data_IF_042740907015
#
_entry.id   IF_042740907015
#
_cell.length_a   1.000
_cell.length_b   1.000
_cell.length_c   1.000
_cell.angle_alpha   90.00
_cell.angle_beta   90.00
_cell.angle_gamma   90.00
#
_symmetry.space_group_name_H-M   'P 1'
#
loop_
_entity.id
_entity.type
_entity.pdbx_description
1 polymer ?
#
# COMPACT_ATOMS: atom_id res chain seq x y z
N UNK A 1 -27.98 -13.19 -1.91
CA UNK A 1 -26.09 -13.30 -2.46
C UNK A 1 -26.29 -11.80 -3.32
N UNK A 2 -25.26 -10.93 -2.98
CA UNK A 2 -25.27 -9.68 -3.75
C UNK A 2 -23.79 -10.44 -4.46
N UNK A 3 -24.14 -10.17 -5.81
CA UNK A 3 -23.02 -10.31 -7.14
C UNK A 3 -22.18 -9.41 -7.06
N UNK A 4 -21.06 -9.02 -6.39
CA UNK A 4 -20.33 -8.09 -6.60
C UNK A 4 -19.67 -8.05 -8.03
N UNK A 5 -20.37 -7.14 -8.67
CA UNK A 5 -19.52 -6.80 -9.84
C UNK A 5 -18.30 -5.97 -9.61
N UNK A 6 -16.95 -7.04 -9.46
CA UNK A 6 -15.72 -6.65 -9.80
C UNK A 6 -15.03 -7.29 -10.72
N UNK A 7 -15.47 -7.32 -11.95
CA UNK A 7 -14.83 -7.12 -13.29
C UNK A 7 -14.78 -6.39 -14.34
N UNK A 8 -14.35 -5.13 -13.62
CA UNK A 8 -13.01 -4.05 -14.59
C UNK A 8 -11.74 -4.57 -14.58
N UNK A 9 -12.00 -4.88 -16.47
CA UNK A 9 -10.42 -5.15 -15.97
C UNK A 9 -9.87 -4.00 -15.40
N UNK A 10 -8.61 -4.58 -15.33
CA UNK A 10 -7.52 -3.20 -14.77
C UNK A 10 -6.67 -2.57 -15.50
N UNK A 11 -7.45 -1.53 -16.10
CA UNK A 11 -7.27 -0.34 -16.89
C UNK A 11 -6.83 0.52 -16.71
N UNK A 12 -5.42 0.34 -15.41
CA UNK A 12 -5.09 1.38 -14.75
C UNK A 12 -3.63 0.53 -14.60
N UNK A 13 -2.59 1.61 -15.18
CA UNK A 13 -0.91 2.15 -15.38
C UNK A 13 -0.50 1.63 -13.95
N UNK A 14 -0.31 0.57 -13.05
CA UNK A 14 -0.45 0.46 -11.82
C UNK A 14 1.24 1.24 -11.81
N UNK A 15 1.49 1.93 -10.50
CA UNK A 15 2.59 2.36 -10.35
C UNK A 15 4.20 1.15 -10.48
N UNK A 16 5.07 1.57 -11.23
CA UNK A 16 5.69 0.63 -11.56
C UNK A 16 6.67 -0.07 -9.82
N UNK A 17 6.85 0.59 -9.18
CA UNK A 17 7.33 0.41 -7.90
C UNK A 17 6.64 -0.61 -6.60
N UNK A 18 4.94 -0.03 -6.78
CA UNK A 18 4.49 -0.79 -6.24
C UNK A 18 4.00 -2.14 -7.01
N UNK A 19 4.05 -1.88 -7.78
CA UNK A 19 4.01 -3.39 -9.04
C UNK A 19 4.71 -4.42 -8.53
N UNK A 20 6.49 -3.87 -8.79
CA UNK A 20 8.12 -4.48 -8.71
C UNK A 20 7.42 -5.34 -7.07
N UNK A 21 6.80 -4.54 -6.41
CA UNK A 21 6.89 -5.31 -4.75
C UNK A 21 6.34 -6.58 -4.64
N UNK A 22 4.85 -6.56 -5.61
CA UNK A 22 4.21 -7.32 -5.59
C UNK A 22 4.51 -8.22 -6.60
N UNK A 23 5.12 -7.95 -7.86
CA UNK A 23 5.57 -9.36 -8.67
C UNK A 23 6.69 -10.29 -7.79
N UNK A 24 7.68 -9.25 -7.10
CA UNK A 24 8.65 -10.00 -6.17
C UNK A 24 7.87 -10.89 -4.85
N UNK A 25 6.99 -10.50 -4.33
CA UNK A 25 6.05 -11.65 -3.33
C UNK A 25 5.31 -12.47 -4.37
N UNK A 26 4.66 -12.11 -5.78
CA UNK A 26 4.23 -13.53 -6.19
C UNK A 26 5.87 -14.66 -6.71
N UNK A 27 6.99 -13.80 -7.26
CA UNK A 27 7.85 -15.03 -7.21
C UNK A 27 8.35 -15.65 -5.75
N UNK A 28 8.37 -14.88 -4.65
CA UNK A 28 8.97 -15.38 -3.49
C UNK A 28 7.82 -16.61 -3.23
N UNK A 29 6.30 -16.35 -3.23
CA UNK A 29 5.31 -17.08 -2.80
C UNK A 29 5.40 -18.42 -4.00
N UNK A 30 5.54 -18.67 -5.22
CA UNK A 30 5.85 -19.34 -5.53
C UNK A 30 6.96 -20.36 -5.85
N UNK A 31 7.72 -19.71 -5.44
CA UNK A 31 9.31 -20.40 -5.08
C UNK A 31 8.69 -21.04 -3.04
N UNK A 32 8.35 -20.76 -2.57
CA UNK A 32 7.80 -21.36 -1.50
C UNK A 32 6.85 -22.11 -1.45
N UNK A 33 5.67 -22.48 -2.19
CA UNK A 33 4.97 -23.44 -2.53
C UNK A 33 5.89 -24.66 -3.65
N UNK A 34 6.72 -24.28 -4.53
CA UNK A 34 7.37 -24.74 -4.78
C UNK A 34 8.56 -26.04 -4.22
N UNK A 35 9.09 -25.28 -3.23
CA UNK A 35 9.62 -25.78 -2.29
C UNK A 35 8.69 -27.00 -1.13
N UNK A 36 7.56 -26.53 -1.15
CA UNK A 36 6.85 -27.24 -0.30
C UNK A 36 5.96 -28.87 -1.21
N UNK A 37 6.11 -28.51 -2.11
CA UNK A 37 5.16 -29.51 -3.10
C UNK A 37 6.48 -30.35 -3.26
N UNK A 38 7.84 -30.11 -3.07
CA UNK A 38 9.34 -30.87 -3.19
C UNK A 38 9.60 -31.49 -1.74
N UNK A 39 9.50 -30.76 -1.19
CA UNK A 39 9.31 -31.42 0.17
C UNK A 39 7.93 -32.63 0.33
N UNK A 40 6.88 -32.38 0.44
CA UNK A 40 6.16 -33.30 0.54
C UNK A 40 6.44 -34.63 -0.38
N UNK A 41 6.57 -34.35 -1.71
CA UNK A 41 6.86 -35.93 -2.65
C UNK A 41 8.48 -36.17 -2.69
N UNK A 42 9.19 -35.25 -1.54
CA UNK A 42 10.71 -36.34 -1.65
C UNK A 42 9.97 -37.23 -0.35
N UNK A 43 10.37 -38.54 -0.76
CA UNK A 43 10.04 -39.77 0.32
C UNK A 43 11.47 -40.19 1.00
N UNK A 44 12.56 -39.78 0.38
CA UNK A 44 13.71 -39.71 1.20
C UNK A 44 13.74 -38.64 2.14
N UNK A 45 13.45 -37.69 2.02
CA UNK A 45 13.44 -36.39 2.87
C UNK A 45 15.30 -35.70 3.01
N UNK A 46 15.91 -36.54 1.87
CA UNK A 46 17.14 -35.42 1.43
C UNK A 46 16.90 -34.41 1.17
N UNK A 47 16.05 -34.14 0.41
CA UNK A 47 15.71 -32.23 0.02
C UNK A 47 15.61 -31.50 1.06
N UNK A 48 14.84 -32.12 2.23
CA UNK A 48 14.70 -31.83 3.49
C UNK A 48 15.69 -30.92 4.55
N UNK A 49 16.65 -31.93 4.32
CA UNK A 49 17.98 -31.42 4.93
C UNK A 49 18.89 -30.63 4.25
N UNK A 50 18.76 -31.17 2.39
CA UNK A 50 19.32 -30.35 2.16
C UNK A 50 19.16 -28.85 2.31
N UNK A 51 17.88 -28.30 2.58
CA UNK A 51 17.29 -26.74 2.26
C UNK A 51 17.86 -26.66 3.96
N UNK A 52 18.04 -27.43 5.12
CA UNK A 52 18.35 -27.16 6.42
C UNK A 52 17.28 -26.93 6.99
N UNK A 53 15.91 -27.34 6.54
CA UNK A 53 14.38 -28.00 7.02
C UNK A 53 14.57 -28.42 8.73
N UNK A 54 14.29 -27.72 9.79
CA UNK A 54 14.46 -27.49 10.95
C UNK A 54 13.78 -28.96 11.64
N UNK A 55 12.60 -29.51 10.78
CA UNK A 55 12.13 -30.59 11.60
C UNK A 55 12.60 -32.26 10.52
N UNK A 56 13.59 -32.02 9.84
CA UNK A 56 13.93 -32.83 8.58
C UNK A 56 14.05 -34.66 8.73
N UNK A 57 14.55 -34.70 10.59
CA UNK A 57 14.13 -35.90 11.04
C UNK A 57 13.09 -36.21 11.40
N UNK A 58 11.94 -35.71 11.70
CA UNK A 58 10.30 -36.20 11.60
C UNK A 58 9.97 -37.51 11.47
N UNK A 59 9.57 -38.00 12.16
CA UNK A 59 9.10 -39.66 11.65
C UNK A 59 7.73 -39.56 10.68
N UNK A 60 8.05 -40.50 9.49
CA UNK A 60 7.51 -40.35 8.22
C UNK A 60 5.63 -40.15 8.34
N UNK A 61 5.47 -40.55 9.29
CA UNK A 61 3.58 -40.73 10.04
C UNK A 61 3.24 -38.99 9.55
N UNK A 62 3.76 -38.17 10.71
CA UNK A 62 3.40 -36.62 10.88
C UNK A 62 4.25 -35.57 9.92
N UNK A 63 5.07 -36.25 9.05
CA UNK A 63 6.21 -35.36 8.48
C UNK A 63 5.55 -34.58 7.35
N UNK A 64 4.35 -34.57 6.62
CA UNK A 64 3.47 -33.76 5.48
C UNK A 64 2.68 -32.92 6.72
N UNK A 65 2.57 -32.84 7.32
CA UNK A 65 1.75 -31.79 8.09
C UNK A 65 2.57 -30.93 9.06
N UNK A 66 3.57 -31.89 9.50
CA UNK A 66 4.93 -30.38 9.97
C UNK A 66 5.71 -29.38 8.84
N UNK A 67 6.00 -30.24 7.58
CA UNK A 67 6.01 -29.69 6.47
C UNK A 67 4.87 -28.48 6.02
N UNK A 68 3.78 -28.83 6.35
CA UNK A 68 2.68 -28.19 5.93
C UNK A 68 2.37 -26.73 6.35
N UNK A 69 2.70 -27.02 8.02
CA UNK A 69 2.45 -26.38 9.13
C UNK A 69 3.49 -25.56 8.66
N UNK A 70 4.68 -25.73 9.12
CA UNK A 70 6.33 -25.21 8.49
C UNK A 70 5.96 -24.22 7.31
N UNK A 71 5.44 -24.15 6.31
CA UNK A 71 5.41 -23.77 4.93
C UNK A 71 4.26 -22.60 5.22
N UNK A 72 2.74 -23.07 5.97
CA UNK A 72 1.89 -22.07 6.14
C UNK A 72 2.85 -20.90 6.95
N UNK A 73 3.36 -20.97 8.05
CA UNK A 73 4.37 -19.93 8.75
C UNK A 73 5.06 -19.22 7.84
N UNK A 74 6.31 -19.76 6.86
CA UNK A 74 7.06 -18.71 6.14
C UNK A 74 5.87 -18.15 5.04
N UNK A 75 4.76 -18.54 4.60
CA UNK A 75 3.80 -18.08 4.07
C UNK A 75 3.16 -16.96 4.30
N UNK A 76 2.81 -16.48 5.86
CA UNK A 76 2.47 -15.65 6.33
C UNK A 76 3.12 -14.69 6.97
N UNK A 77 4.76 -14.82 6.64
CA UNK A 77 5.44 -14.01 7.10
C UNK A 77 5.71 -13.29 6.18
N UNK A 78 5.60 -14.01 4.76
CA UNK A 78 5.95 -13.44 3.32
C UNK A 78 5.38 -12.58 2.79
N UNK A 79 3.92 -13.01 3.12
CA UNK A 79 2.78 -11.69 3.47
C UNK A 79 2.78 -10.58 3.98
N UNK A 80 2.85 -10.51 5.51
CA UNK A 80 2.94 -9.69 6.53
C UNK A 80 4.77 -8.68 5.94
N UNK A 81 5.51 -9.71 5.09
CA UNK A 81 6.83 -8.34 5.29
C UNK A 81 6.62 -7.44 4.05
N UNK A 82 5.83 -8.44 2.90
CA UNK A 82 5.22 -7.98 1.83
C UNK A 82 4.45 -6.38 1.82
N UNK A 83 3.26 -6.91 2.86
CA UNK A 83 2.22 -5.63 2.77
C UNK A 83 3.13 -4.10 3.55
N UNK A 84 4.35 -4.47 4.29
CA UNK A 84 4.66 -3.55 5.18
C UNK A 84 5.53 -2.95 4.31
N UNK A 85 6.18 -3.61 3.37
CA UNK A 85 6.85 -3.31 1.86
C UNK A 85 6.38 -2.41 1.04
N UNK A 86 5.26 -3.01 0.68
CA UNK A 86 4.36 -1.95 -0.29
C UNK A 86 3.87 -0.78 0.20
N UNK A 87 3.11 -1.19 1.55
CA UNK A 87 2.57 0.07 2.45
C UNK A 87 3.85 1.26 2.34
N UNK A 88 5.25 1.07 2.76
CA UNK A 88 6.41 2.33 2.51
C UNK A 88 6.67 2.58 1.72
N UNK A 89 6.81 1.88 0.20
CA UNK A 89 7.05 2.59 -1.30
C UNK A 89 5.73 3.00 -1.50
N UNK A 90 4.28 2.92 -1.18
CA UNK A 90 3.41 4.01 -1.48
C UNK A 90 3.48 5.23 -0.39
N UNK A 91 3.77 5.24 0.72
CA UNK A 91 4.51 6.43 1.76
C UNK A 91 5.22 7.30 0.85
N UNK A 92 5.96 6.40 0.82
CA UNK A 92 7.57 7.09 0.10
C UNK A 92 7.07 8.17 -1.14
N UNK A 93 6.34 7.49 -1.91
CA UNK A 93 5.88 8.19 -3.29
C UNK A 93 4.91 8.93 -3.14
N UNK A 94 3.65 9.11 -1.99
CA UNK A 94 2.82 10.09 -2.03
C UNK A 94 3.41 11.26 -1.33
N UNK A 95 4.18 11.18 -0.21
CA UNK A 95 4.76 12.29 0.34
C UNK A 95 5.99 13.06 -0.21
N UNK A 96 6.34 12.18 -1.19
CA UNK A 96 7.51 12.94 -2.06
C UNK A 96 5.98 13.83 -3.12
N UNK A 97 5.29 13.13 -3.32
CA UNK A 97 4.11 14.12 -4.23
C UNK A 97 4.08 15.02 -3.69
N UNK A 98 3.20 15.06 -2.46
CA UNK A 98 2.62 15.79 -1.06
C UNK A 98 3.99 17.32 -0.98
N UNK A 99 4.95 17.03 -0.83
CA UNK A 99 6.53 17.62 -1.06
C UNK A 99 6.32 18.60 -1.96
N UNK A 100 6.50 18.43 -3.36
CA UNK A 100 6.46 18.62 -4.59
C UNK A 100 4.98 19.54 -4.71
N UNK A 101 3.80 19.20 -4.25
CA UNK A 101 2.48 19.94 -4.46
C UNK A 101 3.10 21.28 -3.38
N UNK A 102 3.03 21.08 -2.11
CA UNK A 102 3.47 22.19 -1.33
C UNK A 102 4.28 23.40 -1.55
N UNK A 103 5.87 23.06 -2.63
CA UNK A 103 6.50 23.59 -2.58
C UNK A 103 5.77 24.29 -3.92
N UNK A 104 5.51 23.71 -4.94
CA UNK A 104 4.91 24.50 -6.01
C UNK A 104 3.53 25.26 -5.68
N UNK A 105 2.61 25.29 -4.86
CA UNK A 105 1.78 26.10 -4.41
C UNK A 105 2.12 27.31 -3.46
N UNK A 106 3.77 27.23 -2.69
CA UNK A 106 4.11 28.26 -2.11
C UNK A 106 4.80 29.44 -2.76
N UNK A 107 5.40 28.41 -4.31
CA UNK A 107 6.20 29.56 -5.51
C UNK A 107 4.54 30.13 -6.09
N UNK A 108 4.12 29.52 -6.54
CA UNK A 108 2.61 30.09 -6.94
C UNK A 108 2.31 31.36 -5.87
N UNK A 109 2.29 31.26 -4.85
CA UNK A 109 1.92 32.30 -4.04
C UNK A 109 2.63 33.45 -3.73
N UNK A 110 3.93 32.87 -3.67
CA UNK A 110 5.49 34.29 -3.67
C UNK A 110 5.46 34.60 -4.82
N UNK A 111 5.21 34.39 -5.90
CA UNK A 111 5.16 34.90 -7.29
C UNK A 111 4.05 36.33 -7.17
N UNK A 112 2.76 35.44 -6.77
CA UNK A 112 1.53 36.24 -6.95
C UNK A 112 0.87 37.33 -5.85
N UNK A 113 1.54 36.84 -4.65
CA UNK A 113 1.32 37.87 -2.99
C UNK A 113 2.59 38.20 -2.35
N UNK A 114 3.69 37.74 -2.91
CA UNK A 114 5.14 38.17 -2.29
C UNK A 114 5.31 38.93 -1.74
N UNK A 115 4.88 40.24 -2.24
CA UNK A 115 5.16 41.88 -2.08
C UNK A 115 3.80 42.79 -2.02
N UNK A 116 2.67 41.69 -1.46
CA UNK A 116 1.42 42.15 -0.93
C UNK A 116 1.36 42.08 0.35
N UNK A 117 1.21 43.23 1.37
CA UNK A 117 0.80 43.33 2.54
C UNK A 117 -0.90 43.66 2.27
N UNK A 118 -1.77 42.42 3.39
CA UNK A 118 -1.05 41.45 3.94
C UNK A 118 -0.88 40.16 3.67
N UNK A 119 -0.95 39.90 2.74
CA UNK A 119 -0.79 38.32 1.91
C UNK A 119 0.75 37.97 2.21
N UNK A 120 1.96 38.61 2.23
CA UNK A 120 3.00 38.39 2.18
C UNK A 120 3.38 37.73 3.87
N UNK A 121 3.00 38.09 4.50
CA UNK A 121 3.31 37.60 6.29
C UNK A 121 2.54 36.62 6.34
N UNK A 122 1.76 36.20 5.64
CA UNK A 122 0.81 35.12 5.88
C UNK A 122 0.83 33.50 4.77
N UNK A 123 1.54 34.10 3.80
CA UNK A 123 1.66 33.06 2.44
C UNK A 123 1.89 31.26 3.09
N UNK A 124 2.74 31.60 4.14
CA UNK A 124 3.43 29.85 4.79
C UNK A 124 2.24 29.47 5.82
N UNK A 125 1.11 30.36 5.61
CA UNK A 125 -0.32 29.96 6.59
C UNK A 125 -0.86 28.99 5.29
N UNK A 126 -1.06 29.23 4.64
CA UNK A 126 -1.98 29.68 3.12
C UNK A 126 -1.87 27.87 2.71
N UNK A 127 -0.39 27.44 3.08
CA UNK A 127 0.24 26.13 2.14
C UNK A 127 0.35 25.06 3.10
N UNK A 128 -0.19 23.97 3.18
CA UNK A 128 0.15 22.92 4.20
C UNK A 128 1.51 22.76 3.69
N UNK A 129 2.52 22.30 4.41
CA UNK A 129 3.50 21.80 4.82
C UNK A 129 3.76 20.39 4.88
N UNK A 130 4.90 19.72 4.26
CA UNK A 130 5.05 18.20 4.87
C UNK A 130 5.02 18.01 5.82
N UNK A 131 5.39 18.96 7.18
CA UNK A 131 5.32 18.68 7.98
C UNK A 131 4.19 18.67 8.60
N UNK A 132 2.84 19.53 8.08
CA UNK A 132 1.07 19.28 8.11
C UNK A 132 0.82 18.10 8.05
N UNK A 133 1.32 17.13 7.48
CA UNK A 133 0.90 16.05 6.35
C UNK A 133 2.20 15.00 6.79
N UNK A 134 2.29 14.41 8.03
CA UNK A 134 3.61 13.88 8.30
C UNK A 134 3.82 12.16 8.24
N UNK A 135 2.24 11.91 8.59
CA UNK A 135 2.10 10.84 8.33
C UNK A 135 1.16 10.26 7.48
N UNK A 136 0.54 8.53 7.60
CA UNK A 136 -0.93 8.35 6.41
C UNK A 136 -1.82 8.89 6.85
N UNK A 137 -2.06 8.84 8.32
CA UNK A 137 -3.21 9.29 8.86
C UNK A 137 -3.40 10.78 8.24
N UNK A 138 -2.57 11.88 8.13
CA UNK A 138 -2.84 13.02 7.44
C UNK A 138 -3.28 12.68 5.77
N UNK A 139 -2.98 11.75 5.58
CA UNK A 139 -3.17 11.66 3.70
C UNK A 139 -4.52 11.39 4.04
N UNK A 140 -5.08 10.15 4.83
CA UNK A 140 -6.05 9.58 4.59
C UNK A 140 -7.22 10.80 5.08
N UNK A 141 -6.93 11.79 6.18
CA UNK A 141 -7.61 13.08 6.83
C UNK A 141 -7.78 13.98 5.21
N UNK A 142 -6.60 14.03 4.81
CA UNK A 142 -7.12 15.23 3.24
C UNK A 142 -8.22 14.00 2.08
N UNK A 143 -7.66 13.33 2.13
CA UNK A 143 -9.26 12.33 1.27
C UNK A 143 -10.54 12.74 1.99
N UNK A 144 -10.56 12.32 3.21
CA UNK A 144 -11.43 12.54 3.65
C UNK A 144 -12.39 13.90 3.50
N UNK A 145 -11.72 14.91 2.91
CA UNK A 145 -12.18 15.97 2.55
C UNK A 145 -12.68 16.50 1.69
N UNK A 146 -12.07 15.74 0.46
CA UNK A 146 -12.16 15.52 -0.94
C UNK A 146 -13.46 14.98 -1.35
N UNK A 147 -14.28 14.23 -0.32
CA UNK A 147 -15.08 13.42 -0.30
C UNK A 147 -14.83 11.82 -1.29
N UNK A 148 -13.61 11.28 -1.28
CA UNK A 148 -13.67 10.18 -1.48
C UNK A 148 -13.71 9.20 -0.11
N UNK A 149 -14.56 9.12 0.46
CA UNK A 149 -15.20 8.78 1.57
C UNK A 149 -14.55 7.11 1.74
N UNK A 150 -15.02 6.05 0.80
CA UNK A 150 -15.07 4.80 0.08
C UNK A 150 -13.27 4.34 0.65
N UNK A 151 -12.60 5.61 -0.26
CA UNK A 151 -10.74 4.94 -0.48
C UNK A 151 -10.69 5.49 0.40
N UNK A 152 -10.80 6.68 1.16
CA UNK A 152 -9.73 7.08 2.84
C UNK A 152 -10.39 5.83 3.80
N UNK A 153 -11.54 5.41 3.96
CA UNK A 153 -11.81 4.13 4.72
C UNK A 153 -11.18 3.16 4.61
N UNK A 154 -10.84 2.56 3.35
CA UNK A 154 -9.91 1.35 2.90
C UNK A 154 -8.09 1.78 3.12
N UNK A 155 -7.53 3.00 3.24
CA UNK A 155 -6.78 3.60 3.33
C UNK A 155 -6.91 3.07 5.11
N UNK A 156 -7.76 3.48 5.69
CA UNK A 156 -7.95 3.40 7.16
C UNK A 156 -7.20 2.44 7.76
N UNK A 157 -8.23 1.20 6.71
CA UNK A 157 -7.79 -0.18 7.27
C UNK A 157 -6.08 -0.70 6.96
N UNK A 158 -5.84 -0.41 5.61
CA UNK A 158 -4.79 -0.27 5.18
C UNK A 158 -3.40 0.13 6.32
N UNK A 159 -3.71 1.41 6.92
CA UNK A 159 -3.03 2.13 8.13
C UNK A 159 -2.95 1.23 9.17
N UNK A 160 -4.22 0.51 9.79
CA UNK A 160 -4.35 -0.18 11.23
C UNK A 160 -3.77 -1.51 10.74
N UNK A 161 -3.64 -2.00 9.75
CA UNK A 161 -2.93 -3.48 9.35
C UNK A 161 -1.97 -3.11 9.40
N UNK A 162 -1.16 -2.12 9.06
CA UNK A 162 0.82 -1.91 8.85
C UNK A 162 0.73 -1.66 10.32
N UNK A 163 -0.09 -0.91 11.02
CA UNK A 163 0.58 -0.44 12.74
C UNK A 163 0.75 -1.72 13.77
N UNK A 164 -0.34 -2.82 13.09
CA UNK A 164 -0.07 -4.12 13.48
C UNK A 164 0.50 -5.07 13.50
N UNK A 165 0.69 -4.66 12.45
CA UNK A 165 2.51 -5.38 12.41
C UNK A 165 3.74 -4.99 12.53
N UNK A 166 3.78 -3.40 12.25
CA UNK A 166 4.94 -2.61 12.44
C UNK A 166 5.26 -2.99 14.26
N UNK A 167 4.38 -2.71 15.24
CA UNK A 167 4.04 -2.82 16.42
C UNK A 167 3.93 -3.95 16.98
N UNK A 168 3.32 -4.99 16.87
CA UNK A 168 3.31 -6.21 16.92
C UNK A 168 1.72 -6.29 17.34
N UNK A 169 1.37 -7.55 17.43
CA UNK A 169 0.00 -8.43 17.42
C UNK A 169 -1.19 -7.73 18.85
N UNK A 170 -0.51 -6.98 18.77
CA UNK A 170 -1.12 -5.82 20.39
C UNK A 170 -1.98 -4.74 19.92
N UNK A 171 -1.63 -3.93 18.68
CA UNK A 171 -1.50 -2.59 17.99
C UNK A 171 -2.45 -3.29 16.78
N UNK A 172 -3.23 -2.21 16.56
CA UNK A 172 -4.74 -2.37 15.53
C UNK A 172 -5.32 -3.21 15.29
N UNK A 173 -5.94 -3.51 13.54
CA UNK A 173 -7.07 -4.95 13.37
C UNK A 173 -6.43 -5.47 12.71
N UNK A 174 -6.70 -6.50 12.16
CA UNK A 174 -6.57 -7.65 11.47
C UNK A 174 -7.16 -6.86 9.95
N UNK A 175 -6.48 -6.92 8.48
CA UNK A 175 -7.35 -6.80 7.73
C UNK A 175 -8.23 -7.32 7.03
N UNK A 176 -9.19 -7.07 6.22
CA UNK A 176 -10.19 -8.45 5.38
C UNK A 176 -9.62 -8.11 3.87
N UNK A 177 -8.56 -7.09 3.80
CA UNK A 177 -8.35 -7.38 2.46
C UNK A 177 -6.92 -8.26 2.36
N UNK A 178 -6.80 -9.16 0.66
CA UNK A 178 -5.77 -9.57 0.17
C UNK A 178 -4.55 -8.36 0.07
N UNK A 179 -3.40 -9.07 -0.35
CA UNK A 179 -2.55 -8.13 -0.77
C UNK A 179 -2.46 -7.34 -2.25
N UNK A 180 -3.27 -7.81 -3.23
CA UNK A 180 -4.10 -7.50 -4.58
C UNK A 180 -4.71 -6.19 -3.89
N UNK A 181 -5.56 -6.78 -3.54
CA UNK A 181 -6.84 -5.99 -2.96
C UNK A 181 -5.99 -4.18 -2.12
N UNK A 182 -5.19 -4.48 -1.75
CA UNK A 182 -4.85 -3.47 -0.71
C UNK A 182 -3.77 -3.14 -1.81
N UNK A 183 -2.75 -3.74 -2.63
CA UNK A 183 -2.21 -2.92 -3.51
C UNK A 183 -3.25 -1.90 -4.61
N UNK A 184 -4.33 -2.72 -5.18
CA UNK A 184 -5.44 -2.06 -5.97
C UNK A 184 -6.03 -0.54 -5.30
N UNK A 185 -5.68 -0.61 -3.73
CA UNK A 185 -6.26 0.13 -3.19
C UNK A 185 -5.04 1.45 -3.21
N UNK A 186 -3.78 1.20 -3.10
CA UNK A 186 -3.07 2.00 -2.91
C UNK A 186 -2.75 2.98 -4.26
N UNK A 187 -2.87 2.41 -5.49
CA UNK A 187 -2.72 2.44 -7.03
C UNK A 187 -3.74 3.43 -6.65
N UNK A 188 -4.83 3.10 -6.40
CA UNK A 188 -6.60 4.38 -6.78
C UNK A 188 -5.70 5.49 -6.16
N UNK A 189 -5.11 5.35 -5.17
CA UNK A 189 -5.20 6.49 -4.27
C UNK A 189 -3.97 7.70 -5.21
N UNK A 190 -2.79 6.51 -5.30
CA UNK A 190 -1.54 7.56 -6.20
C UNK A 190 -2.54 7.93 -7.86
N UNK A 191 -3.58 7.82 -7.88
CA UNK A 191 -4.13 7.91 -9.37
C UNK A 191 -5.11 9.04 -9.17
N UNK A 192 -5.50 9.30 -8.06
CA UNK A 192 -6.42 9.97 -7.47
C UNK A 192 -5.65 11.42 -6.96
N UNK A 193 -4.46 11.23 -6.73
CA UNK A 193 -3.59 11.90 -6.49
C UNK A 193 -2.75 12.93 -7.72
N UNK A 194 -2.44 11.97 -8.28
CA UNK A 194 -1.91 12.61 -9.96
C UNK A 194 -2.95 13.02 -10.64
N UNK A 195 -4.63 12.69 -10.47
CA UNK A 195 -5.06 13.81 -10.87
C UNK A 195 -5.58 13.01 -12.80
N UNK A 196 -6.44 12.14 -12.87
CA UNK A 196 -7.34 12.30 -13.35
C UNK A 196 -8.34 13.08 -12.43
N UNK A 197 -7.84 14.09 -12.35
CA UNK A 197 -8.70 15.29 -13.02
C UNK A 197 -9.55 15.77 -14.13
N UNK A 198 -10.65 14.22 -14.53
CA UNK A 198 -11.19 14.62 -15.86
C UNK A 198 -11.53 16.09 -15.99
N UNK A 199 -11.63 16.58 -17.32
CA UNK A 199 -12.09 18.01 -17.71
C UNK A 199 -12.89 18.84 -17.81
N UNK A 200 -13.57 18.10 -16.57
CA UNK A 200 -15.12 18.13 -16.44
C UNK A 200 -15.22 19.55 -15.39
N UNK A 201 -14.46 20.15 -14.71
CA UNK A 201 -14.34 20.75 -13.77
C UNK A 201 -14.16 23.00 -13.35
N UNK A 202 -13.36 22.79 -14.83
CA UNK A 202 -12.79 23.83 -14.65
C UNK A 202 -13.72 25.08 -16.29
N UNK A 203 -14.55 24.19 -16.42
CA UNK A 203 -15.46 25.28 -17.39
C UNK A 203 -16.70 25.99 -16.61
N UNK A 204 -17.14 26.04 -15.38
CA UNK A 204 -17.71 27.07 -14.75
C UNK A 204 -17.41 27.90 -13.70
N UNK A 205 -16.44 28.29 -14.09
CA UNK A 205 -15.36 29.25 -13.20
C UNK A 205 -14.99 30.61 -14.40
N UNK A 206 -15.74 30.60 -15.46
CA UNK A 206 -15.63 31.35 -16.59
C UNK A 206 -16.58 32.37 -17.07
N UNK A 207 -17.64 32.11 -16.15
CA UNK A 207 -18.75 33.16 -16.67
C UNK A 207 -19.32 33.92 -15.28
N UNK A 208 -18.43 34.25 -14.68
CA UNK A 208 -18.80 35.63 -13.95
C UNK A 208 -17.57 36.74 -14.21
N UNK A 209 -18.15 36.86 -15.62
CA UNK A 209 -17.58 38.40 -16.04
C UNK A 209 -18.24 39.30 -16.32
#
# INVERSE_FOLDING_TARGET
MKKSDFSRPLRVTMNKDLKKCYEDYLVLKNICEKARQRAISDGSGKYLFDIGFPHAAEKAKNRKKVIGEYFEEIQEKLFESNFLKIVAVFEKIVFKKLGNAAGEAEKVLNKNYGRSHPFHSSIRRFVRSPSDVNNLRGVRDIMYGESNIPLAAKLGEIINYRNRLAHGKRFGQETTLTLEESLSVLNEILETIDGELGESNLQNCSTLG
#
